data_IF_850090686530
#
_entry.id   IF_850090686530
#
_cell.length_a   1.000
_cell.length_b   1.000
_cell.length_c   1.000
_cell.angle_alpha   90.00
_cell.angle_beta   90.00
_cell.angle_gamma   90.00
#
_symmetry.space_group_name_H-M   'P 1'
#
loop_
_entity.id
_entity.type
_entity.pdbx_description
1 polymer ?
#
# COMPACT_ATOMS: atom_id res chain seq x y z
N UNK A 1 -19.12 -12.19 -9.43
CA UNK A 1 -17.76 -11.23 -10.27
C UNK A 1 -17.72 -10.36 -9.23
N UNK A 2 -17.34 -10.21 -7.93
CA UNK A 2 -16.87 -8.95 -7.08
C UNK A 2 -15.55 -8.85 -6.55
N UNK A 3 -14.70 -9.27 -6.74
CA UNK A 3 -12.97 -9.32 -5.96
C UNK A 3 -12.29 -8.01 -7.20
N UNK A 4 -12.43 -7.83 -8.44
CA UNK A 4 -11.80 -6.89 -9.34
C UNK A 4 -11.96 -5.97 -8.59
N UNK A 5 -13.07 -5.36 -8.61
CA UNK A 5 -13.07 -3.91 -8.09
C UNK A 5 -12.19 -3.27 -6.72
N UNK A 6 -12.25 -4.05 -5.54
CA UNK A 6 -11.69 -4.32 -4.16
C UNK A 6 -10.20 -3.65 -4.45
N UNK A 7 -9.75 -4.87 -4.75
CA UNK A 7 -8.15 -4.49 -4.76
C UNK A 7 -7.46 -3.62 -6.18
N UNK A 8 -8.40 -3.32 -6.99
CA UNK A 8 -8.37 -1.82 -7.77
C UNK A 8 -8.28 -0.43 -6.71
N UNK A 9 -9.01 -0.50 -6.23
CA UNK A 9 -9.31 0.67 -5.00
C UNK A 9 -8.67 0.91 -3.88
N UNK A 10 -8.06 -0.32 -3.31
CA UNK A 10 -6.94 -0.43 -2.55
C UNK A 10 -5.38 0.32 -3.36
N UNK A 11 -5.06 -0.31 -4.48
CA UNK A 11 -4.24 0.23 -5.10
C UNK A 11 -4.05 1.73 -5.64
N UNK A 12 -5.43 2.24 -6.27
CA UNK A 12 -5.53 3.09 -7.09
C UNK A 12 -5.76 4.73 -6.28
N UNK A 13 -6.23 4.48 -5.33
CA UNK A 13 -6.87 5.67 -4.30
C UNK A 13 -5.34 6.17 -3.53
N UNK A 14 -4.81 6.99 -3.66
CA UNK A 14 -3.65 7.49 -2.66
C UNK A 14 -4.01 7.91 -1.21
N UNK A 15 -4.73 8.33 -1.03
CA UNK A 15 -5.58 8.84 0.34
C UNK A 15 -6.61 7.73 1.22
N UNK A 16 -6.42 7.33 2.29
CA UNK A 16 -6.96 6.93 3.50
C UNK A 16 -8.69 6.98 3.02
N UNK A 17 -9.60 6.23 2.90
CA UNK A 17 -10.92 5.72 2.97
C UNK A 17 -11.74 6.91 4.04
N UNK A 18 -12.23 8.02 3.76
CA UNK A 18 -12.86 8.31 4.92
C UNK A 18 -14.55 8.65 4.79
N UNK A 19 -14.71 7.77 4.37
CA UNK A 19 -16.09 6.91 4.70
C UNK A 19 -16.68 5.56 5.04
N UNK A 20 -16.07 4.90 5.92
CA UNK A 20 -15.99 3.51 6.47
C UNK A 20 -14.57 2.64 6.22
N UNK A 21 -14.21 1.50 5.60
CA UNK A 21 -12.53 1.25 5.77
C UNK A 21 -12.18 1.94 5.07
N UNK A 22 -10.70 2.22 5.88
CA UNK A 22 -9.70 2.84 5.76
C UNK A 22 -9.03 2.49 4.42
N UNK A 23 -8.83 0.74 4.15
CA UNK A 23 -8.47 0.95 2.53
C UNK A 23 -9.24 0.84 1.44
N UNK A 24 -10.27 1.36 1.64
CA UNK A 24 -11.39 1.52 0.01
C UNK A 24 -11.65 3.07 0.33
N UNK A 25 -11.54 3.54 -0.54
CA UNK A 25 -12.11 5.30 -1.00
C UNK A 25 -13.46 5.13 -0.57
N UNK A 26 -14.13 6.25 -0.44
CA UNK A 26 -15.22 7.32 0.04
C UNK A 26 -15.63 7.33 -1.85
N UNK A 27 -17.33 7.29 -1.64
CA UNK A 27 -17.70 7.44 -3.25
C UNK A 27 -17.41 9.24 -3.58
N UNK A 28 -17.02 9.80 -2.45
CA UNK A 28 -16.61 11.40 -3.02
C UNK A 28 -15.07 11.10 -3.54
N UNK A 29 -14.16 10.45 -2.96
CA UNK A 29 -12.97 10.62 -3.80
C UNK A 29 -13.18 9.84 -4.75
N UNK A 30 -13.75 9.01 -5.23
CA UNK A 30 -13.69 8.26 -6.01
C UNK A 30 -14.29 9.26 -7.19
N UNK A 31 -15.15 10.03 -6.69
CA UNK A 31 -15.78 11.36 -8.13
C UNK A 31 -15.17 12.95 -8.01
N UNK A 32 -13.71 13.04 -7.03
CA UNK A 32 -13.09 14.50 -7.02
C UNK A 32 -11.79 14.31 -7.04
N UNK A 33 -11.38 12.97 -6.85
CA UNK A 33 -9.71 12.95 -6.72
C UNK A 33 -9.52 12.12 -7.80
N UNK A 34 -7.84 12.60 -8.38
CA UNK A 34 -7.25 11.85 -9.11
C UNK A 34 -6.93 10.47 -8.98
N UNK A 35 -7.82 9.35 -9.01
CA UNK A 35 -6.96 7.76 -8.98
C UNK A 35 -5.73 7.50 -10.57
N UNK A 36 -4.87 6.67 -9.60
CA UNK A 36 -3.78 6.19 -9.83
C UNK A 36 -3.93 5.08 -10.76
N UNK A 37 -3.08 5.25 -12.16
CA UNK A 37 -3.56 3.96 -13.33
C UNK A 37 -3.47 2.84 -13.03
N UNK A 38 -3.76 2.14 -11.69
CA UNK A 38 -2.93 1.38 -11.89
C UNK A 38 -4.35 0.07 -12.03
N UNK A 39 -3.79 -0.80 -12.62
CA UNK A 39 -4.43 -2.05 -12.76
C UNK A 39 -4.35 -3.27 -11.90
N UNK A 40 -5.20 -4.28 -11.53
CA UNK A 40 -5.06 -5.80 -10.96
C UNK A 40 -5.76 -6.63 -11.77
N UNK A 41 -5.38 -7.32 -12.05
CA UNK A 41 -6.39 -9.30 -11.95
C UNK A 41 -6.77 -9.61 -10.83
N UNK A 42 -6.92 -8.59 -9.91
CA UNK A 42 -8.37 -8.48 -8.87
C UNK A 42 -8.59 -9.76 -7.89
N UNK A 43 -7.58 -10.59 -7.78
CA UNK A 43 -7.39 -11.32 -7.18
C UNK A 43 -6.84 -11.90 -5.53
N UNK A 44 -6.46 -10.13 -5.40
CA UNK A 44 -5.42 -10.02 -4.11
C UNK A 44 -6.28 -9.49 -2.88
N UNK A 45 -7.09 -9.38 -3.25
CA UNK A 45 -8.20 -8.51 -2.13
C UNK A 45 -9.47 -9.64 -2.41
N UNK A 46 -9.69 -10.57 -1.28
CA UNK A 46 -11.00 -11.08 -0.66
C UNK A 46 -12.22 -10.62 0.16
N UNK A 47 -13.42 -11.04 0.53
CA UNK A 47 -14.58 -10.74 1.12
C UNK A 47 -14.54 -12.14 1.96
N UNK A 48 -14.41 -12.01 3.16
CA UNK A 48 -15.57 -12.90 4.17
C UNK A 48 -16.99 -12.51 4.33
N UNK A 49 -17.92 -13.24 3.48
CA UNK A 49 -18.95 -12.72 3.66
C UNK A 49 -19.89 -12.61 4.95
N UNK A 50 -19.52 -13.93 5.82
CA UNK A 50 -19.90 -14.37 7.28
C UNK A 50 -19.06 -13.48 8.31
N UNK A 51 -18.06 -12.73 8.37
CA UNK A 51 -17.18 -12.16 9.24
C UNK A 51 -17.65 -10.14 8.88
N UNK A 52 -18.23 -10.27 7.29
CA UNK A 52 -18.46 -8.51 6.67
C UNK A 52 -16.48 -8.22 6.46
N UNK A 53 -15.43 -8.94 6.75
CA UNK A 53 -14.32 -8.19 6.48
C UNK A 53 -13.62 -8.79 5.13
N UNK A 54 -13.17 -7.55 4.76
CA UNK A 54 -12.55 -7.88 3.81
C UNK A 54 -10.82 -8.24 4.01
N UNK A 55 -10.04 -8.88 3.34
CA UNK A 55 -8.79 -9.47 3.53
C UNK A 55 -8.26 -9.63 2.23
N UNK A 56 -6.92 -9.75 2.82
CA UNK A 56 -5.12 -9.95 1.79
C UNK A 56 -4.37 -10.61 2.58
N UNK A 57 -3.74 -11.69 1.37
CA UNK A 57 -2.88 -12.32 1.39
C UNK A 57 -1.50 -11.98 0.65
N UNK A 58 -0.48 -11.65 0.98
CA UNK A 58 0.28 -10.84 0.06
C UNK A 58 1.82 -10.49 0.72
N UNK A 59 2.96 -10.45 0.07
CA UNK A 59 4.29 -10.34 0.33
C UNK A 59 4.43 -8.73 1.01
N UNK A 60 4.67 -8.65 2.20
CA UNK A 60 5.19 -7.64 2.79
C UNK A 60 6.45 -7.37 3.82
N UNK A 61 6.65 -6.62 4.01
CA UNK A 61 7.94 -5.78 5.23
C UNK A 61 7.53 -4.40 5.58
N UNK A 62 8.10 -4.46 7.01
CA UNK A 62 8.57 -3.42 7.90
C UNK A 62 9.49 -2.59 7.78
N UNK A 63 9.47 -1.61 7.61
CA UNK A 63 10.89 -0.17 7.17
C UNK A 63 10.26 1.28 7.35
N UNK A 64 11.22 1.59 7.95
CA UNK A 64 11.57 3.28 8.25
C UNK A 64 10.97 4.28 6.99
N UNK A 65 10.06 4.90 6.66
CA UNK A 65 9.98 5.32 5.70
C UNK A 65 10.11 6.90 5.87
N UNK A 66 10.80 7.99 5.02
CA UNK A 66 11.48 9.19 5.34
C UNK A 66 11.18 9.74 3.71
N UNK A 67 11.03 10.86 4.15
CA UNK A 67 11.09 12.19 2.51
C UNK A 67 10.00 12.46 1.64
N UNK A 68 8.42 11.58 2.62
CA UNK A 68 7.55 11.68 1.98
C UNK A 68 6.44 12.34 2.85
N UNK A 69 6.81 13.51 3.82
CA UNK A 69 5.82 14.08 4.68
C UNK A 69 5.50 15.55 3.91
N UNK A 70 6.91 15.96 3.17
CA UNK A 70 6.50 17.39 2.44
C UNK A 70 6.16 17.18 1.34
N UNK A 71 4.77 17.95 0.74
CA UNK A 71 3.93 18.18 -0.20
C UNK A 71 4.79 19.19 -1.10
N UNK A 72 5.32 18.43 -1.98
CA UNK A 72 5.95 19.37 -3.50
C UNK A 72 5.03 18.80 -4.75
N UNK A 73 4.90 20.02 -5.79
CA UNK A 73 4.52 19.34 -6.55
C UNK A 73 4.93 18.21 -7.61
N UNK A 74 4.22 17.25 -8.01
CA UNK A 74 4.75 15.95 -9.14
C UNK A 74 5.31 14.69 -8.17
N UNK A 75 6.22 14.31 -8.52
CA UNK A 75 6.55 12.61 -8.01
C UNK A 75 7.44 12.99 -7.05
N UNK A 76 7.01 12.29 -5.88
CA UNK A 76 7.68 12.83 -4.02
C UNK A 76 8.74 11.48 -3.95
N UNK A 77 10.21 12.07 -4.11
CA UNK A 77 10.99 11.29 -3.81
C UNK A 77 11.17 10.70 -1.97
N UNK A 78 11.29 9.93 -2.23
CA UNK A 78 11.72 9.06 -0.35
C UNK A 78 12.40 7.85 -0.42
N UNK A 79 12.74 7.17 0.82
CA UNK A 79 13.56 6.08 1.34
C UNK A 79 12.95 5.27 1.89
N UNK A 80 12.80 3.73 2.41
CA UNK A 80 12.27 2.85 3.18
C UNK A 80 13.37 2.12 3.25
N UNK A 81 13.74 2.27 4.72
CA UNK A 81 15.52 1.64 5.30
C UNK A 81 14.64 0.06 6.17
N UNK A 82 14.52 -0.75 5.91
CA UNK A 82 14.44 -2.15 6.39
C UNK A 82 15.45 -2.95 6.87
N UNK A 83 14.91 -3.45 8.32
CA UNK A 83 15.93 -4.31 8.48
C UNK A 83 15.85 -5.84 8.55
N UNK A 84 16.95 -6.32 7.93
CA UNK A 84 17.12 -8.16 7.45
C UNK A 84 18.22 -8.73 8.40
N UNK A 85 18.36 -9.54 8.05
CA UNK A 85 19.33 -10.41 8.92
C UNK A 85 20.89 -10.42 8.65
N UNK A 86 20.99 -9.26 7.19
CA UNK A 86 22.67 -8.87 7.38
C UNK A 86 22.66 -7.59 7.49
N UNK A 87 21.65 -6.80 8.14
CA UNK A 87 22.09 -5.58 8.37
C UNK A 87 20.52 -4.51 8.11
N UNK A 88 21.07 -3.35 7.67
CA UNK A 88 19.67 -2.46 7.10
C UNK A 88 20.31 -2.29 5.44
N UNK A 89 19.23 -2.77 5.46
CA UNK A 89 18.72 -2.68 3.30
C UNK A 89 17.88 -1.12 3.20
N UNK A 90 18.75 -0.24 2.07
CA UNK A 90 17.78 1.32 1.75
C UNK A 90 17.38 0.86 0.84
N UNK A 91 16.07 1.25 -0.07
CA UNK A 91 15.18 0.84 -0.95
C UNK A 91 14.57 2.34 -1.37
N UNK A 92 14.63 2.87 -2.43
CA UNK A 92 14.13 4.34 -3.32
C UNK A 92 12.71 3.91 -3.54
N UNK A 93 12.10 4.77 -2.99
CA UNK A 93 10.95 4.85 -3.59
C UNK A 93 10.26 6.37 -3.65
N UNK A 94 8.97 6.45 -4.34
CA UNK A 94 7.95 7.41 -4.70
C UNK A 94 6.62 7.57 -4.36
N UNK A 95 6.54 8.51 -4.18
CA UNK A 95 4.69 8.87 -4.12
C UNK A 95 4.52 9.87 -5.01
N UNK A 96 3.78 9.09 -6.30
CA UNK A 96 3.25 9.66 -7.35
C UNK A 96 2.08 10.58 -6.97
N UNK A 97 1.64 11.02 -6.00
CA UNK A 97 0.65 11.72 -6.14
C UNK A 97 1.15 12.93 -4.66
N UNK A 98 0.37 13.77 -4.36
CA UNK A 98 0.52 15.35 -3.39
C UNK A 98 -0.13 14.33 -1.73
N UNK A 99 -0.84 13.53 -1.44
CA UNK A 99 -1.12 13.17 -0.65
C UNK A 99 0.25 12.83 0.17
N UNK A 100 0.29 13.43 1.82
CA UNK A 100 1.53 13.74 2.45
C UNK A 100 1.78 12.47 3.40
N UNK A 101 2.54 11.68 3.30
CA UNK A 101 3.32 10.18 3.83
C UNK A 101 3.93 10.66 5.13
N UNK A 102 3.89 10.69 6.30
CA UNK A 102 4.80 11.21 7.51
C UNK A 102 5.89 10.19 7.98
N UNK A 103 6.84 10.57 8.46
CA UNK A 103 8.09 9.83 8.65
C UNK A 103 7.38 8.91 9.88
N UNK A 104 7.46 7.69 9.59
CA UNK A 104 7.75 7.03 10.33
C UNK A 104 7.85 5.04 10.16
N UNK A 105 7.40 4.09 10.80
CA UNK A 105 7.85 2.84 10.55
C UNK A 105 6.12 2.21 10.23
N UNK A 106 6.28 1.92 8.70
CA UNK A 106 5.48 1.19 8.12
C UNK A 106 5.35 -0.27 7.91
N UNK A 107 4.20 -0.79 7.76
CA UNK A 107 4.48 -1.59 6.82
C UNK A 107 3.86 -1.89 5.25
N UNK A 108 4.69 -2.20 4.80
CA UNK A 108 4.64 -2.11 2.91
C UNK A 108 4.24 -3.31 2.37
N UNK A 109 3.04 -3.21 1.87
CA UNK A 109 2.55 -4.75 1.30
C UNK A 109 2.79 -4.48 -0.48
N UNK A 110 3.55 -5.27 -0.51
CA UNK A 110 3.90 -6.00 -2.26
C UNK A 110 3.00 -5.88 -3.06
N UNK A 111 1.93 -4.82 -4.02
CA UNK A 111 0.90 -5.58 -4.20
C UNK A 111 0.70 -6.16 -5.77
N UNK A 112 1.47 -5.44 -6.84
CA UNK A 112 1.91 -5.61 -8.06
C UNK A 112 3.28 -5.41 -8.01
N UNK A 113 3.86 -6.87 -7.56
CA UNK A 113 5.13 -7.10 -7.70
C UNK A 113 5.91 -7.48 -9.28
N UNK A 114 5.03 -7.74 -10.11
CA UNK A 114 5.29 -8.00 -11.77
C UNK A 114 5.16 -6.74 -12.93
N UNK A 115 4.63 -5.38 -12.37
CA UNK A 115 4.89 -4.14 -12.49
C UNK A 115 5.81 -3.94 -12.33
N UNK A 116 6.67 -2.75 -13.44
CA UNK A 116 7.48 -1.50 -13.20
C UNK A 116 6.70 -0.38 -13.22
N UNK A 117 6.59 0.43 -12.48
CA UNK A 117 7.58 0.61 -11.47
C UNK A 117 6.67 -0.50 -10.62
N UNK A 118 7.26 -1.33 -9.69
CA UNK A 118 6.50 -1.93 -8.11
C UNK A 118 5.27 -0.94 -7.58
N UNK A 119 4.67 -1.51 -7.26
CA UNK A 119 3.21 -1.00 -6.55
C UNK A 119 2.92 -1.61 -4.98
N UNK A 120 3.91 -0.94 -4.03
CA UNK A 120 3.16 -1.05 -3.12
C UNK A 120 2.73 -0.44 -1.69
N UNK A 121 1.84 -0.52 -1.31
CA UNK A 121 0.60 -0.18 -0.33
C UNK A 121 1.47 0.26 0.99
N UNK A 122 1.45 0.96 1.55
CA UNK A 122 2.34 1.81 2.87
C UNK A 122 0.56 1.85 3.85
N UNK A 123 0.93 0.87 5.14
CA UNK A 123 0.13 1.05 5.87
C UNK A 123 0.90 0.73 7.55
N UNK A 124 -0.14 0.88 8.18
CA UNK A 124 0.03 0.17 9.59
C UNK A 124 -0.26 -1.07 9.89
N UNK A 125 0.48 -2.31 10.16
CA UNK A 125 0.00 -3.25 10.68
C UNK A 125 -0.42 -3.02 11.87
N UNK A 126 -1.33 -3.71 12.65
CA UNK A 126 -2.35 -3.52 13.94
C UNK A 126 -2.42 -4.96 14.46
N UNK A 127 -2.20 -5.31 15.74
CA UNK A 127 -2.88 -6.22 16.52
C UNK A 127 -4.20 -7.08 15.30
N UNK A 128 -3.99 -8.37 16.14
CA UNK A 128 -5.17 -9.40 14.91
C UNK A 128 -4.88 -9.18 13.71
N UNK A 129 -3.41 -8.71 12.93
CA UNK A 129 -3.62 -9.40 11.69
C UNK A 129 -4.39 -7.73 11.01
N UNK A 130 -4.98 -6.85 11.33
CA UNK A 130 -5.61 -5.78 10.74
C UNK A 130 -4.49 -5.15 10.09
N UNK A 131 -4.58 -4.66 9.50
CA UNK A 131 -3.82 -3.50 8.25
C UNK A 131 -4.72 -2.31 7.75
N UNK A 132 -4.11 -1.30 8.45
CA UNK A 132 -4.75 0.29 8.25
C UNK A 132 -4.06 0.90 7.39
N UNK A 133 -4.59 1.11 5.93
CA UNK A 133 -3.95 1.68 4.85
C UNK A 133 -3.59 3.18 5.26
N UNK A 134 -2.60 3.45 4.87
CA UNK A 134 -2.21 5.27 4.94
C UNK A 134 -1.77 5.62 3.53
N UNK A 135 -1.09 5.55 2.43
CA UNK A 135 -0.84 5.65 1.02
C UNK A 135 -0.36 4.36 0.50
N UNK A 136 -0.38 4.80 -1.37
CA UNK A 136 -0.03 3.89 -2.14
C UNK A 136 1.77 4.64 -2.57
N UNK A 137 2.80 3.70 -2.86
CA UNK A 137 4.18 4.31 -3.62
C UNK A 137 4.87 3.38 -4.32
N UNK A 138 5.77 3.60 -5.44
CA UNK A 138 6.69 3.16 -6.19
C UNK A 138 7.21 2.77 -5.63
N UNK A 139 8.37 1.51 -6.47
CA UNK A 139 9.68 1.10 -6.52
C UNK A 139 9.97 0.49 -7.47
N UNK A 140 11.45 0.73 -7.92
CA UNK A 140 11.91 -0.06 -9.26
C UNK A 140 12.74 -1.08 -8.29
N UNK A 141 13.39 -1.64 -6.84
CA UNK A 141 13.84 -2.25 -6.51
C UNK A 141 13.41 -3.39 -6.54
N UNK A 142 13.63 -4.23 -7.08
CA UNK A 142 13.18 -5.71 -7.31
C UNK A 142 13.25 -6.44 -5.83
N UNK A 143 14.71 -6.13 -5.28
CA UNK A 143 15.46 -6.83 -4.34
C UNK A 143 14.61 -6.43 -3.16
N UNK A 144 13.67 -5.99 -2.87
CA UNK A 144 12.75 -5.05 -1.71
C UNK A 144 11.84 -6.49 -1.67
N UNK A 145 11.23 -7.32 -2.66
CA UNK A 145 11.10 -8.86 -2.58
C UNK A 145 11.38 -9.93 -2.25
N UNK A 146 13.26 -9.90 -2.17
CA UNK A 146 14.02 -10.89 -1.41
C UNK A 146 13.88 -10.96 -0.02
N UNK A 147 13.15 -10.13 0.79
CA UNK A 147 13.36 -9.77 1.72
C UNK A 147 11.43 -9.53 2.73
N UNK A 148 10.99 -9.83 1.79
CA UNK A 148 9.18 -9.62 2.26
C UNK A 148 8.97 -11.34 2.43
N UNK A 149 8.02 -11.11 3.78
CA UNK A 149 7.60 -12.54 4.66
C UNK A 149 5.67 -12.17 3.62
N UNK A 150 5.64 -13.37 3.72
CA UNK A 150 4.41 -13.87 3.53
C UNK A 150 3.24 -13.95 4.37
N UNK A 151 2.32 -12.97 4.69
CA UNK A 151 1.38 -12.68 5.56
C UNK A 151 0.00 -11.96 4.96
N UNK A 152 -1.82 -12.70 5.31
CA UNK A 152 -1.98 -12.43 5.64
C UNK A 152 -2.68 -11.43 6.61
N UNK A 153 -4.04 -10.31 5.93
CA UNK A 153 -3.95 -9.22 6.53
C UNK A 153 -6.17 -8.87 6.86
N UNK A 154 -5.92 -8.69 7.56
CA UNK A 154 -7.77 -7.71 7.59
C UNK A 154 -7.55 -6.44 7.32
N UNK A 155 -8.50 -6.04 6.53
CA UNK A 155 -8.21 -4.77 5.62
C UNK A 155 -9.20 -3.97 6.45
N UNK A 156 -8.61 -2.59 7.25
CA UNK A 156 -9.74 -1.85 8.06
C UNK A 156 -9.46 -0.33 7.45
#
# INVERSE_FOLDING_TARGET
>A
MHGNARARWFVSCPEPGGAGPKWRPSWHQVMTKPMLPYWTNGSEVDRDETRDEDWCDVQCVEGFVWGLAVVEAGVRPGECIVKCDGGTKQFRITAPHTYPIPEDIYTLIHFLPYESPHVCIIGRSLPERRFEKVSVVETFEKDLLDITERRQYILI
#
